data_IF_394686711049
#
_entry.id   IF_394686711049
#
_cell.length_a   1.000
_cell.length_b   1.000
_cell.length_c   1.000
_cell.angle_alpha   90.00
_cell.angle_beta   90.00
_cell.angle_gamma   90.00
#
_symmetry.space_group_name_H-M   'P 1'
#
loop_
_entity.id
_entity.type
_entity.pdbx_description
1 polymer ?
#
# COMPACT_ATOMS: atom_id res chain seq x y z
N UNK A 1 12.80 -24.82 11.75
CA UNK A 1 13.15 -24.77 9.46
C UNK A 1 14.60 -25.35 9.84
N UNK A 2 14.60 -26.57 8.81
CA UNK A 2 15.72 -27.31 8.23
C UNK A 2 17.00 -26.75 7.22
N UNK A 3 18.13 -26.92 7.11
CA UNK A 3 18.86 -27.08 5.55
C UNK A 3 18.67 -28.19 5.21
N UNK A 4 18.62 -28.25 3.63
CA UNK A 4 18.55 -29.32 3.40
C UNK A 4 19.87 -29.77 2.76
N UNK A 5 20.48 -28.97 2.26
CA UNK A 5 22.20 -29.51 2.60
C UNK A 5 22.68 -28.74 4.00
N UNK A 6 22.84 -29.87 4.38
CA UNK A 6 23.64 -29.18 6.42
C UNK A 6 24.65 -27.81 6.08
N UNK A 7 24.67 -27.38 7.06
CA UNK A 7 26.02 -26.00 6.92
C UNK A 7 27.09 -27.03 7.10
N UNK A 8 27.57 -27.68 7.76
CA UNK A 8 28.60 -28.63 7.55
C UNK A 8 29.23 -29.05 6.58
N UNK A 9 28.12 -29.16 5.61
CA UNK A 9 28.65 -29.82 4.29
C UNK A 9 28.42 -28.68 3.12
N UNK A 10 28.62 -27.18 3.45
CA UNK A 10 28.68 -26.34 2.63
C UNK A 10 27.45 -25.72 2.12
N UNK A 11 25.90 -26.47 2.93
CA UNK A 11 24.79 -25.86 2.77
C UNK A 11 24.88 -24.01 3.17
N UNK A 12 23.70 -23.57 2.13
CA UNK A 12 23.79 -22.00 2.20
C UNK A 12 22.47 -21.69 2.71
N UNK A 13 22.33 -20.38 3.66
CA UNK A 13 21.31 -20.07 4.45
C UNK A 13 20.00 -19.00 3.32
N UNK A 14 20.62 -19.78 2.05
CA UNK A 14 19.39 -19.10 0.99
C UNK A 14 18.02 -19.86 1.02
N UNK A 15 16.66 -19.37 0.92
CA UNK A 15 15.68 -19.84 0.66
C UNK A 15 15.57 -21.39 0.00
N UNK A 16 16.12 -21.37 -1.01
CA UNK A 16 16.82 -22.72 -1.87
C UNK A 16 16.80 -23.79 -0.72
N UNK A 17 17.14 -23.56 -0.15
CA UNK A 17 18.31 -24.41 0.79
C UNK A 17 17.67 -24.69 2.28
N UNK A 18 16.68 -24.23 2.49
CA UNK A 18 15.39 -24.12 3.64
C UNK A 18 14.36 -24.76 3.40
N UNK A 19 14.08 -25.96 4.23
CA UNK A 19 12.89 -26.70 4.43
C UNK A 19 12.12 -26.32 6.09
N UNK A 20 10.49 -26.42 6.09
CA UNK A 20 9.71 -26.59 7.10
C UNK A 20 10.68 -27.63 7.23
N UNK A 21 10.76 -28.55 8.60
CA UNK A 21 10.86 -29.68 9.52
C UNK A 21 10.07 -29.19 10.66
N UNK A 22 9.59 -30.45 11.22
CA UNK A 22 9.24 -30.54 12.90
C UNK A 22 10.87 -30.47 13.33
N UNK A 23 10.25 -30.29 14.82
CA UNK A 23 12.09 -30.15 15.64
C UNK A 23 12.92 -31.42 16.34
N UNK A 24 11.59 -32.64 15.93
CA UNK A 24 12.24 -33.70 16.01
C UNK A 24 12.98 -34.46 14.63
N UNK A 25 12.27 -34.02 13.78
CA UNK A 25 12.64 -34.30 12.08
C UNK A 25 14.24 -33.65 12.03
N UNK A 26 14.38 -32.98 12.15
CA UNK A 26 15.46 -31.51 12.39
C UNK A 26 16.31 -31.76 13.24
N UNK A 27 16.66 -32.36 14.49
CA UNK A 27 17.56 -32.95 14.97
C UNK A 27 17.76 -34.28 14.78
N UNK A 28 16.74 -35.31 14.20
CA UNK A 28 17.09 -37.02 14.18
C UNK A 28 18.09 -36.45 12.37
N UNK A 29 17.42 -35.83 11.57
CA UNK A 29 18.69 -35.54 10.64
C UNK A 29 19.95 -35.16 11.07
N UNK A 30 20.12 -34.20 11.61
CA UNK A 30 21.11 -33.58 11.81
C UNK A 30 22.34 -32.77 10.79
N UNK A 31 24.09 -33.37 10.64
CA UNK A 31 24.25 -33.14 9.49
C UNK A 31 24.06 -34.00 8.16
N UNK A 32 23.02 -35.39 8.29
CA UNK A 32 22.70 -36.06 7.09
C UNK A 32 22.34 -35.62 5.63
N UNK A 33 23.02 -35.96 4.80
CA UNK A 33 22.23 -35.67 3.71
C UNK A 33 20.41 -35.67 3.42
N UNK A 34 19.73 -35.16 2.55
CA UNK A 34 17.96 -35.40 2.47
C UNK A 34 17.96 -36.61 2.00
N UNK A 35 18.74 -36.56 0.60
CA UNK A 35 18.79 -38.26 0.52
C UNK A 35 18.66 -39.48 1.24
N UNK A 36 19.82 -39.31 2.12
CA UNK A 36 19.96 -40.41 2.59
C UNK A 36 18.87 -40.51 3.91
N UNK A 37 18.49 -39.31 4.15
CA UNK A 37 17.41 -39.26 5.66
C UNK A 37 16.42 -39.92 4.98
N UNK A 38 15.57 -39.69 3.85
CA UNK A 38 14.56 -39.61 3.23
C UNK A 38 14.47 -40.98 2.45
N UNK A 39 15.51 -41.52 2.62
CA UNK A 39 16.10 -43.27 1.59
C UNK A 39 14.45 -43.97 1.68
N UNK A 40 14.01 -44.10 2.59
CA UNK A 40 13.24 -44.85 2.96
C UNK A 40 11.13 -44.04 2.77
N UNK A 41 11.41 -42.81 1.80
CA UNK A 41 10.09 -41.74 1.81
C UNK A 41 10.40 -41.54 0.48
N UNK A 42 10.44 -41.77 -0.57
CA UNK A 42 11.00 -41.28 -1.87
C UNK A 42 9.87 -40.32 -2.47
N UNK A 43 8.56 -40.14 -1.81
CA UNK A 43 7.56 -38.97 -2.54
C UNK A 43 7.85 -37.96 -1.44
N UNK A 44 8.28 -37.61 -0.01
CA UNK A 44 8.80 -36.99 0.49
C UNK A 44 9.86 -36.37 -0.26
N UNK A 45 11.14 -36.89 -0.13
CA UNK A 45 12.03 -36.37 -0.42
C UNK A 45 11.68 -35.53 -1.88
N UNK A 46 10.96 -36.54 -3.03
CA UNK A 46 10.55 -35.91 -3.83
C UNK A 46 9.80 -34.35 -4.42
N UNK A 47 9.03 -34.44 -3.30
CA UNK A 47 7.97 -33.28 -2.75
C UNK A 47 9.32 -31.85 -2.15
N UNK A 48 10.26 -32.28 -1.39
CA UNK A 48 11.13 -31.39 -0.80
C UNK A 48 12.01 -30.83 -2.03
N UNK A 49 12.22 -31.92 -2.75
CA UNK A 49 13.41 -31.60 -3.94
C UNK A 49 12.58 -30.61 -5.00
N UNK A 50 11.63 -31.00 -5.02
CA UNK A 50 10.63 -29.80 -6.02
C UNK A 50 10.34 -28.30 -5.87
N UNK A 51 10.59 -28.34 -4.70
CA UNK A 51 9.89 -27.23 -4.19
C UNK A 51 11.32 -26.17 -3.58
N UNK A 52 12.48 -26.78 -3.57
CA UNK A 52 13.88 -26.04 -3.88
C UNK A 52 14.22 -25.68 -5.47
N UNK A 53 13.89 -26.65 -6.38
CA UNK A 53 14.09 -26.61 -8.01
C UNK A 53 13.08 -25.38 -8.38
N UNK A 54 12.04 -24.78 -7.93
CA UNK A 54 11.19 -23.53 -7.88
C UNK A 54 11.93 -22.48 -7.92
N UNK A 55 11.98 -21.83 -9.37
CA UNK A 55 13.01 -20.61 -9.69
C UNK A 55 11.90 -19.22 -9.07
N UNK A 56 12.97 -18.25 -8.32
CA UNK A 56 12.39 -17.13 -7.28
C UNK A 56 12.44 -16.38 -8.67
N UNK A 57 11.28 -16.80 -9.86
CA UNK A 57 10.80 -15.69 -10.57
C UNK A 57 10.45 -14.58 -10.19
N UNK A 58 9.36 -14.01 -8.91
CA UNK A 58 9.16 -12.87 -8.41
C UNK A 58 10.01 -12.31 -8.04
N UNK A 59 11.43 -13.06 -7.30
CA UNK A 59 12.66 -12.30 -6.88
C UNK A 59 13.51 -11.57 -8.02
N UNK A 60 13.11 -12.70 -9.31
CA UNK A 60 14.46 -12.08 -10.19
C UNK A 60 13.44 -10.97 -11.27
N UNK A 61 12.19 -11.10 -11.48
CA UNK A 61 11.45 -9.56 -11.92
C UNK A 61 11.82 -8.24 -11.24
N UNK A 62 11.60 -8.58 -9.77
CA UNK A 62 12.10 -7.48 -8.96
C UNK A 62 13.22 -6.84 -8.94
N UNK A 63 14.38 -8.00 -9.01
CA UNK A 63 15.71 -7.30 -9.31
C UNK A 63 16.17 -6.75 -10.41
N UNK A 64 15.12 -7.20 -11.30
CA UNK A 64 15.42 -6.95 -12.93
C UNK A 64 14.99 -5.45 -13.12
N UNK A 65 13.60 -5.09 -12.71
CA UNK A 65 12.79 -4.09 -12.85
C UNK A 65 13.55 -3.20 -11.76
N UNK A 66 14.22 -3.34 -10.80
CA UNK A 66 14.97 -2.34 -10.21
C UNK A 66 16.14 -1.82 -10.73
N UNK A 67 17.24 -2.79 -11.08
CA UNK A 67 18.68 -2.48 -12.30
C UNK A 67 17.80 -1.86 -13.67
N UNK A 68 16.46 -1.88 -14.19
CA UNK A 68 15.89 -0.95 -15.29
C UNK A 68 15.95 0.53 -14.58
N UNK A 69 15.61 0.86 -13.55
CA UNK A 69 14.99 1.73 -13.05
C UNK A 69 16.38 2.55 -12.88
N UNK A 70 16.95 2.05 -12.15
CA UNK A 70 18.44 2.50 -11.54
C UNK A 70 19.25 3.19 -12.83
N UNK A 71 19.09 2.47 -14.30
CA UNK A 71 20.00 3.05 -15.40
C UNK A 71 19.06 4.16 -15.94
N UNK A 72 17.67 3.91 -15.97
CA UNK A 72 16.92 5.07 -16.07
C UNK A 72 16.70 6.58 -15.26
N UNK A 73 17.17 6.11 -14.08
CA UNK A 73 17.62 7.24 -13.34
C UNK A 73 18.67 7.78 -13.71
N UNK A 74 19.78 7.51 -13.76
CA UNK A 74 21.16 7.92 -14.20
C UNK A 74 20.72 8.99 -15.11
N UNK A 75 20.19 8.44 -16.34
CA UNK A 75 19.83 9.24 -17.67
C UNK A 75 19.80 11.00 -17.23
N UNK A 76 18.86 10.75 -16.24
CA UNK A 76 18.35 12.23 -15.83
C UNK A 76 19.84 13.46 -15.10
N UNK A 77 20.60 12.67 -15.31
CA UNK A 77 21.48 13.26 -14.89
C UNK A 77 21.54 14.01 -13.36
N UNK A 78 20.35 13.99 -12.88
CA UNK A 78 20.42 14.06 -11.44
C UNK A 78 21.51 13.48 -10.44
N UNK A 79 22.11 13.54 -9.54
CA UNK A 79 22.46 12.61 -8.40
C UNK A 79 21.44 11.58 -8.14
N UNK A 80 22.10 10.10 -8.51
CA UNK A 80 21.22 8.99 -7.96
C UNK A 80 22.00 8.21 -6.89
N UNK A 81 21.63 7.83 -5.55
CA UNK A 81 22.01 6.98 -4.72
C UNK A 81 21.13 5.88 -4.39
N UNK A 82 22.53 4.90 -3.95
CA UNK A 82 21.42 3.55 -4.02
C UNK A 82 21.80 2.92 -2.30
N UNK A 83 20.78 2.63 -1.92
CA UNK A 83 20.84 1.91 -0.40
C UNK A 83 20.51 0.49 -0.55
N UNK A 84 20.99 -0.49 0.73
CA UNK A 84 20.64 -1.64 0.94
C UNK A 84 19.65 -1.84 1.98
N UNK A 85 18.74 -2.87 1.72
CA UNK A 85 17.98 -3.01 2.87
C UNK A 85 18.27 -3.04 4.20
N UNK A 86 19.70 -3.77 4.55
CA UNK A 86 20.26 -3.88 5.65
C UNK A 86 21.00 -2.29 6.38
N UNK A 87 21.41 -1.63 4.95
CA UNK A 87 21.55 -0.26 5.52
C UNK A 87 20.50 0.52 6.34
N UNK A 88 18.79 0.40 5.53
CA UNK A 88 17.86 1.00 6.06
C UNK A 88 17.56 0.07 7.74
N UNK A 89 17.82 -0.65 7.48
CA UNK A 89 17.87 -1.19 8.88
C UNK A 89 18.66 -0.78 9.99
N UNK A 90 19.80 -0.68 9.11
CA UNK A 90 20.74 -0.35 10.57
C UNK A 90 20.25 1.07 10.94
N UNK A 91 20.10 1.84 9.97
CA UNK A 91 19.50 3.18 10.50
C UNK A 91 18.51 3.47 11.10
N UNK A 92 17.56 2.42 11.34
CA UNK A 92 16.63 2.28 12.25
C UNK A 92 17.43 2.92 13.83
N UNK A 93 18.11 2.91 13.98
CA UNK A 93 19.14 3.39 15.06
C UNK A 93 18.56 4.25 16.03
N UNK A 94 17.94 5.43 14.68
CA UNK A 94 17.29 6.29 15.25
C UNK A 94 16.41 6.42 16.01
N UNK A 95 15.46 5.30 16.26
CA UNK A 95 14.49 4.74 16.82
C UNK A 95 13.12 6.17 16.44
N UNK A 96 12.93 6.09 15.56
CA UNK A 96 11.43 6.76 14.97
C UNK A 96 10.79 5.67 14.67
N UNK A 97 9.24 5.83 14.61
CA UNK A 97 8.42 5.18 14.61
C UNK A 97 8.17 4.58 13.18
N UNK A 98 7.77 3.19 13.14
CA UNK A 98 7.47 2.79 11.75
C UNK A 98 6.14 3.00 11.07
N UNK A 99 6.51 4.18 10.42
CA UNK A 99 6.03 4.28 9.03
C UNK A 99 6.39 4.67 7.70
N UNK A 100 5.99 4.67 6.15
CA UNK A 100 6.15 4.95 4.75
C UNK A 100 7.05 5.58 5.05
N UNK A 101 6.88 7.23 5.21
CA UNK A 101 7.70 8.40 5.23
C UNK A 101 9.03 8.66 6.02
N UNK A 102 8.99 8.14 7.43
CA UNK A 102 9.97 7.56 8.21
C UNK A 102 11.07 6.85 7.70
N UNK A 103 10.42 5.56 7.05
CA UNK A 103 11.15 4.53 6.51
C UNK A 103 12.06 5.13 5.08
N UNK A 104 11.35 6.08 4.88
CA UNK A 104 12.20 6.38 3.47
C UNK A 104 13.03 7.42 3.91
N UNK A 105 13.20 7.89 5.04
CA UNK A 105 14.12 9.00 5.23
C UNK A 105 14.92 8.15 5.92
N UNK A 106 15.12 7.24 6.19
CA UNK A 106 16.41 5.91 6.79
C UNK A 106 16.65 5.08 5.31
N UNK A 107 16.70 5.38 4.87
CA UNK A 107 17.30 4.89 2.99
C UNK A 107 18.78 5.56 2.52
N UNK A 108 19.41 5.12 2.21
CA UNK A 108 20.94 5.57 1.75
C UNK A 108 22.02 5.57 3.23
N UNK A 109 23.13 6.58 2.63
CA UNK A 109 23.44 6.99 4.24
C UNK A 109 23.50 8.26 4.56
N UNK A 110 23.18 8.13 5.96
CA UNK A 110 22.38 9.23 6.94
C UNK A 110 22.78 9.25 8.59
N UNK A 111 23.74 10.26 8.84
CA UNK A 111 24.32 10.78 10.02
C UNK A 111 23.48 11.09 10.72
N UNK A 112 22.22 11.64 10.21
CA UNK A 112 21.56 12.71 11.45
C UNK A 112 20.40 13.04 11.18
N UNK A 113 18.69 12.38 11.83
CA UNK A 113 17.60 12.55 11.30
C UNK A 113 17.00 13.52 12.24
N UNK A 114 16.48 14.64 11.89
CA UNK A 114 15.42 15.51 12.67
C UNK A 114 13.98 15.42 12.36
N UNK A 115 13.19 15.71 13.35
CA UNK A 115 11.67 15.15 12.48
C UNK A 115 11.20 16.68 13.07
N UNK A 116 11.22 17.53 12.24
CA UNK A 116 10.17 18.66 12.83
C UNK A 116 8.51 18.62 12.16
N UNK A 117 8.30 18.05 11.28
CA UNK A 117 6.45 17.65 11.04
C UNK A 117 5.95 16.77 12.47
N UNK A 118 5.35 17.06 12.97
CA UNK A 118 4.11 16.61 14.15
C UNK A 118 3.01 16.01 13.29
N UNK A 119 2.59 16.58 12.15
CA UNK A 119 1.24 16.06 11.26
C UNK A 119 1.42 16.12 10.03
N UNK A 120 1.84 14.82 9.29
CA UNK A 120 1.96 15.21 8.05
C UNK A 120 0.17 15.28 7.34
N UNK A 121 0.57 15.80 5.70
CA UNK A 121 -0.65 15.58 5.28
C UNK A 121 -0.86 14.33 4.28
N UNK A 122 -1.31 13.48 4.88
CA UNK A 122 -1.80 11.93 4.24
C UNK A 122 -3.07 12.63 3.01
N UNK A 123 -2.19 12.04 1.80
CA UNK A 123 -2.59 12.34 0.47
C UNK A 123 -3.17 10.84 -0.15
N UNK A 124 -4.47 10.24 -0.73
CA UNK A 124 -4.79 9.39 -0.66
C UNK A 124 -5.27 9.33 -2.20
N UNK A 125 -5.12 8.67 -3.68
CA UNK A 125 -5.41 8.77 -4.88
C UNK A 125 -6.91 7.96 -4.52
N UNK A 126 -8.00 8.61 -4.94
CA UNK A 126 -9.21 8.72 -5.21
C UNK A 126 -9.86 8.40 -6.89
N UNK A 127 -8.98 8.72 -7.49
CA UNK A 127 -9.46 8.92 -8.95
C UNK A 127 -10.27 10.10 -9.37
N UNK A 128 -10.31 9.84 -10.52
CA UNK A 128 -11.63 10.71 -11.37
C UNK A 128 -12.97 10.52 -11.74
N UNK A 129 -13.46 9.32 -10.90
CA UNK A 129 -14.52 8.86 -10.56
C UNK A 129 -14.84 7.56 -11.39
N UNK A 130 -16.15 7.41 -11.21
CA UNK A 130 -16.37 5.60 -12.23
C UNK A 130 -17.25 5.98 -13.56
N UNK A 131 -16.75 5.46 -14.55
CA UNK A 131 -17.42 5.23 -15.88
C UNK A 131 -18.49 4.66 -15.87
N UNK A 132 -18.99 3.47 -14.56
CA UNK A 132 -20.31 3.26 -14.60
C UNK A 132 -21.25 4.17 -14.37
N UNK A 133 -22.93 3.64 -15.26
CA UNK A 133 -23.64 4.52 -15.21
C UNK A 133 -24.56 4.04 -14.51
N UNK A 134 -24.45 2.38 -14.25
CA UNK A 134 -26.01 1.86 -13.51
C UNK A 134 -25.21 1.26 -12.53
N UNK A 135 -26.00 1.21 -11.27
CA UNK A 135 -25.59 0.59 -10.15
C UNK A 135 -26.46 -0.63 -10.02
N UNK A 136 -25.60 -1.21 -9.37
CA UNK A 136 -26.03 -2.68 -9.54
C UNK A 136 -26.75 -2.89 -8.35
N UNK A 137 -27.29 -3.97 -7.95
CA UNK A 137 -27.25 -5.02 -6.37
C UNK A 137 -26.65 -5.98 -6.36
N UNK A 138 -25.96 -6.48 -5.19
CA UNK A 138 -25.17 -7.89 -5.03
C UNK A 138 -25.36 -8.67 -6.16
N UNK A 139 -26.41 -8.94 -6.84
CA UNK A 139 -26.59 -9.84 -7.76
C UNK A 139 -26.08 -9.27 -9.25
N UNK A 140 -25.89 -8.15 -9.34
CA UNK A 140 -25.52 -7.84 -10.61
C UNK A 140 -26.62 -6.97 -11.65
N UNK A 141 -28.25 -6.92 -10.74
CA UNK A 141 -29.23 -6.45 -11.23
C UNK A 141 -29.12 -4.97 -11.06
N UNK A 142 -29.57 -4.11 -12.38
CA UNK A 142 -29.96 -2.84 -12.20
C UNK A 142 -30.73 -2.30 -11.57
N UNK A 143 -30.08 -1.49 -10.68
CA UNK A 143 -31.01 -0.59 -9.43
C UNK A 143 -30.73 1.02 -9.14
N UNK A 144 -30.03 1.43 -10.12
CA UNK A 144 -30.60 3.19 -10.41
C UNK A 144 -29.47 3.71 -11.23
N UNK A 145 -29.98 4.48 -11.95
CA UNK A 145 -28.62 4.87 -12.85
C UNK A 145 -28.61 6.53 -12.65
N UNK A 146 -27.08 6.90 -13.14
CA UNK A 146 -26.40 7.80 -12.35
C UNK A 146 -26.36 9.22 -13.65
N UNK A 147 -26.41 10.01 -13.47
CA UNK A 147 -26.45 11.07 -14.40
C UNK A 147 -25.13 11.13 -15.24
N UNK A 148 -25.41 11.62 -16.19
CA UNK A 148 -24.43 12.23 -17.09
C UNK A 148 -23.26 13.23 -16.82
N UNK A 149 -24.45 14.40 -16.52
CA UNK A 149 -23.30 15.70 -16.04
C UNK A 149 -22.83 15.46 -14.90
N UNK A 150 -21.84 15.66 -14.83
CA UNK A 150 -20.59 15.31 -13.29
C UNK A 150 -20.68 17.01 -12.76
N UNK A 151 -21.26 17.94 -13.23
CA UNK A 151 -21.03 19.28 -12.95
C UNK A 151 -22.98 19.47 -11.94
N UNK A 152 -22.95 19.67 -10.82
CA UNK A 152 -24.92 20.25 -10.07
C UNK A 152 -24.70 21.43 -9.20
N UNK A 153 -24.88 22.50 -9.19
CA UNK A 153 -24.85 23.89 -9.07
C UNK A 153 -23.48 24.34 -8.42
N UNK A 154 -22.97 23.95 -10.09
CA UNK A 154 -21.73 24.61 -9.90
C UNK A 154 -20.51 23.38 -9.14
N UNK A 155 -20.98 22.58 -8.51
CA UNK A 155 -20.28 21.43 -7.98
C UNK A 155 -19.73 20.31 -8.35
N UNK A 156 -18.61 19.55 -8.54
CA UNK A 156 -18.37 18.28 -8.95
C UNK A 156 -18.33 17.24 -7.88
N UNK A 157 -18.88 16.39 -7.85
CA UNK A 157 -18.61 14.81 -6.59
C UNK A 157 -16.83 14.81 -6.47
N UNK A 158 -16.28 15.01 -5.06
CA UNK A 158 -15.17 14.94 -5.22
C UNK A 158 -14.44 16.51 -4.84
N UNK A 159 -15.06 17.52 -5.05
CA UNK A 159 -14.98 19.22 -4.37
C UNK A 159 -14.77 18.77 -2.86
N UNK A 160 -13.67 19.96 -2.28
CA UNK A 160 -13.58 20.10 -0.88
C UNK A 160 -14.23 21.40 -1.00
N UNK A 161 -15.62 21.09 -0.13
CA UNK A 161 -15.99 22.20 0.47
C UNK A 161 -16.12 22.84 2.04
N UNK A 162 -16.74 24.15 2.16
CA UNK A 162 -16.81 24.85 3.42
C UNK A 162 -17.89 25.24 3.57
N UNK A 163 -19.00 24.85 3.96
CA UNK A 163 -20.55 25.15 4.10
C UNK A 163 -20.46 25.65 5.49
N UNK A 164 -21.38 27.06 5.75
CA UNK A 164 -21.99 27.38 6.64
C UNK A 164 -23.26 27.70 6.32
N UNK A 165 -23.91 26.55 7.42
CA UNK A 165 -25.05 26.84 7.50
C UNK A 165 -25.66 27.71 8.71
N UNK A 166 -26.39 28.86 8.18
CA UNK A 166 -27.11 29.72 9.38
C UNK A 166 -29.02 29.39 9.58
N UNK A 167 -29.30 28.34 9.47
CA UNK A 167 -30.47 27.94 9.78
C UNK A 167 -30.90 26.84 9.46
N UNK A 168 -32.26 26.07 10.24
CA UNK A 168 -32.30 24.85 10.67
C UNK A 168 -31.97 24.52 11.51
N UNK A 169 -31.52 22.72 11.52
CA UNK A 169 -31.81 21.73 12.36
C UNK A 169 -29.76 21.17 11.83
N UNK A 170 -29.50 22.01 11.21
CA UNK A 170 -27.86 21.57 10.71
C UNK A 170 -27.23 22.92 10.91
N UNK A 171 -27.78 24.10 11.94
CA UNK A 171 -26.55 24.96 12.30
C UNK A 171 -24.91 24.54 12.51
N UNK A 172 -24.01 25.52 11.51
CA UNK A 172 -22.67 24.88 11.68
C UNK A 172 -21.84 25.39 10.67
N UNK A 173 -20.51 25.29 10.84
CA UNK A 173 -19.60 25.04 9.60
C UNK A 173 -19.27 23.56 9.54
N UNK A 174 -18.84 23.14 8.47
CA UNK A 174 -18.67 21.69 7.95
C UNK A 174 -17.66 22.33 6.98
N UNK A 175 -16.28 21.31 7.04
CA UNK A 175 -15.52 21.32 5.48
C UNK A 175 -15.47 19.70 5.70
N UNK A 176 -15.28 19.29 4.17
CA UNK A 176 -15.21 18.08 3.95
C UNK A 176 -15.51 18.24 2.06
N UNK A 177 -15.11 16.78 1.54
CA UNK A 177 -15.64 16.40 0.49
C UNK A 177 -16.51 16.23 0.42
N UNK A 178 -17.32 16.85 -0.87
CA UNK A 178 -18.81 16.21 -1.29
C UNK A 178 -19.11 15.61 -2.16
N UNK A 179 -20.44 14.98 -1.71
CA UNK A 179 -21.00 14.32 -3.02
C UNK A 179 -22.63 15.36 -3.20
N UNK A 180 -22.20 15.55 -4.81
CA UNK A 180 -23.08 16.79 -5.17
C UNK A 180 -24.29 15.98 -5.86
N UNK A 181 -25.34 15.14 -5.36
CA UNK A 181 -26.84 14.83 -6.45
C UNK A 181 -27.17 15.91 -7.08
N UNK A 182 -28.14 15.72 -8.26
CA UNK A 182 -28.76 16.48 -9.16
C UNK A 182 -29.79 17.42 -8.10
N UNK A 183 -30.52 16.70 -6.94
CA UNK A 183 -31.59 17.70 -6.11
C UNK A 183 -30.84 18.82 -5.64
N UNK A 184 -29.46 19.12 -5.68
CA UNK A 184 -28.77 20.41 -4.85
C UNK A 184 -28.65 20.12 -3.34
N UNK A 185 -29.02 18.87 -2.54
CA UNK A 185 -28.57 19.07 -1.64
C UNK A 185 -27.61 17.87 -1.31
N UNK A 186 -26.59 18.41 -0.53
CA UNK A 186 -25.19 17.93 -0.89
C UNK A 186 -24.53 17.29 0.24
N UNK A 187 -24.04 15.61 0.10
CA UNK A 187 -23.54 15.30 1.34
C UNK A 187 -21.92 15.88 1.54
N UNK A 188 -21.86 16.05 2.93
CA UNK A 188 -20.43 16.03 3.05
C UNK A 188 -19.88 15.21 3.78
N UNK A 189 -18.35 14.74 3.37
CA UNK A 189 -18.04 13.90 4.43
C UNK A 189 -16.85 14.55 5.67
N UNK A 190 -17.42 14.75 6.53
CA UNK A 190 -15.93 15.61 7.40
C UNK A 190 -15.34 14.66 8.08
N UNK A 191 -14.35 15.15 8.70
CA UNK A 191 -13.82 14.58 10.26
C UNK A 191 -14.11 13.53 11.00
N UNK A 192 -15.47 14.48 11.19
CA UNK A 192 -16.55 14.18 12.37
C UNK A 192 -17.67 13.33 12.02
N UNK A 193 -17.58 12.80 10.59
CA UNK A 193 -18.76 12.32 10.03
C UNK A 193 -18.91 12.60 8.75
N UNK A 194 -20.32 11.76 7.88
CA UNK A 194 -21.15 12.32 6.98
C UNK A 194 -22.14 13.05 7.64
N UNK A 195 -22.00 14.38 7.13
CA UNK A 195 -23.69 15.28 7.29
C UNK A 195 -23.86 15.34 6.00
N UNK A 196 -25.22 14.98 5.70
CA UNK A 196 -26.21 14.92 4.55
C UNK A 196 -27.62 15.93 4.42
N UNK A 197 -27.51 16.13 3.28
CA UNK A 197 -28.61 17.05 2.75
C UNK A 197 -28.18 18.30 3.24
N UNK A 198 -27.02 19.21 2.87
CA UNK A 198 -27.08 20.52 3.13
C UNK A 198 -27.14 21.06 1.89
N UNK A 199 -27.69 22.20 1.83
CA UNK A 199 -28.02 23.13 0.39
C UNK A 199 -27.05 23.31 0.04
N UNK A 200 -26.43 23.22 -1.32
CA UNK A 200 -25.84 24.05 -2.08
C UNK A 200 -25.29 25.38 -1.92
N UNK A 201 -26.50 26.21 -1.43
CA UNK A 201 -26.52 27.71 -1.64
C UNK A 201 -25.54 27.82 -0.05
N UNK A 202 -25.30 26.87 0.77
CA UNK A 202 -24.83 26.95 2.05
C UNK A 202 -22.90 26.94 1.75
N UNK A 203 -22.79 26.62 0.63
CA UNK A 203 -21.36 25.54 0.09
C UNK A 203 -20.33 26.83 -1.11
N UNK A 204 -19.46 26.67 -0.19
CA UNK A 204 -18.18 27.41 -1.15
C UNK A 204 -17.02 26.45 -1.39
N UNK A 205 -16.18 26.75 -2.30
CA UNK A 205 -15.43 25.74 -2.63
C UNK A 205 -14.02 25.84 -2.04
N UNK A 206 -13.39 25.09 -1.30
CA UNK A 206 -11.91 25.55 -1.12
C UNK A 206 -11.22 24.74 -1.93
N UNK A 207 -10.90 23.75 -2.66
CA UNK A 207 -10.61 23.32 -3.44
C UNK A 207 -11.31 22.08 -4.08
N UNK A 208 -11.12 22.61 -5.90
CA UNK A 208 -11.74 21.43 -7.13
C UNK A 208 -10.50 19.71 -6.88
N UNK A 209 -11.95 19.24 -7.49
CA UNK A 209 -10.89 17.77 -7.32
C UNK A 209 -9.82 17.20 -8.13
N UNK A 210 -9.15 16.96 -7.84
CA UNK A 210 -8.08 16.81 -8.46
C UNK A 210 -7.50 15.00 -9.04
N UNK A 211 -8.21 14.23 -7.65
CA UNK A 211 -8.28 12.98 -8.06
C UNK A 211 -7.60 12.42 -6.83
N UNK A 212 -7.41 13.33 -6.15
CA UNK A 212 -7.01 12.72 -4.30
C UNK A 212 -7.84 13.15 -3.13
N UNK A 213 -7.76 12.81 -2.03
CA UNK A 213 -7.98 12.91 -0.99
C UNK A 213 -6.81 13.39 -0.02
N UNK A 214 -7.45 14.36 0.88
CA UNK A 214 -6.48 14.96 1.56
C UNK A 214 -7.27 14.60 3.34
N UNK A 215 -5.82 14.73 4.19
CA UNK A 215 -6.58 14.30 5.32
C UNK A 215 -4.93 14.48 6.35
N UNK A 216 -4.85 14.42 7.45
CA UNK A 216 -3.95 14.72 8.44
C UNK A 216 -4.30 13.88 9.83
#
# INVERSE_FOLDING_TARGET
MDHITPKSKGGSNRVSNLTIACHECNQTKGNQEIEQFLSGKPEVLKRVLSQVKEPLADAAAVNSTRCSLYEELKLTRLPVETGSGGLTKYNRRFKLPKTHWLDAACVGVVDSLYVEVKKPLLIAAKGHGTRQRCRTNKYGFPTRHCSRTKIHQGFKTGDIVKAIVTKGNKIGTYVGRVATPKTGSFNISTVKGLIQGISHKYCSTVHRKDGYSYNF
#
